data_IF_664515001796
#
_entry.id   IF_664515001796
#
_cell.length_a   1.000
_cell.length_b   1.000
_cell.length_c   1.000
_cell.angle_alpha   90.00
_cell.angle_beta   90.00
_cell.angle_gamma   90.00
#
_symmetry.space_group_name_H-M   'P 1'
#
loop_
_entity.id
_entity.type
_entity.pdbx_description
1 polymer ?
#
# COMPACT_ATOMS: atom_id res chain seq x y z
N UNK A 1 19.72 10.71 -43.89
CA UNK A 1 20.32 11.11 -42.57
C UNK A 1 19.48 12.44 -42.13
N UNK A 2 19.26 12.56 -40.80
CA UNK A 2 18.90 13.44 -40.09
C UNK A 2 19.47 14.77 -40.16
N UNK A 3 18.69 15.80 -40.52
CA UNK A 3 19.33 17.43 -40.28
C UNK A 3 19.46 17.72 -38.84
N UNK A 4 20.49 18.42 -38.58
CA UNK A 4 20.19 18.79 -37.42
C UNK A 4 19.38 20.50 -37.13
N UNK A 5 18.65 20.78 -38.15
CA UNK A 5 17.68 21.91 -37.67
C UNK A 5 16.17 20.70 -37.83
N UNK A 6 16.57 19.54 -37.81
CA UNK A 6 15.07 18.87 -37.47
C UNK A 6 15.47 18.33 -36.58
N UNK A 7 17.18 17.64 -35.45
CA UNK A 7 17.25 17.83 -34.41
C UNK A 7 16.77 18.78 -33.47
N UNK A 8 17.02 20.11 -33.68
CA UNK A 8 16.52 20.90 -32.61
C UNK A 8 15.23 21.11 -32.28
N UNK A 9 14.84 20.93 -33.56
CA UNK A 9 12.69 20.96 -33.60
C UNK A 9 11.90 20.20 -32.47
N UNK A 10 13.20 19.01 -33.21
CA UNK A 10 12.54 17.55 -31.79
C UNK A 10 13.27 18.12 -30.07
N UNK A 11 14.02 18.67 -30.16
CA UNK A 11 14.64 18.52 -28.72
C UNK A 11 13.66 19.93 -28.02
N UNK A 12 13.62 20.78 -28.98
CA UNK A 12 12.10 21.76 -28.31
C UNK A 12 10.87 21.21 -27.93
N UNK A 13 10.18 20.09 -28.99
CA UNK A 13 8.94 19.85 -28.94
C UNK A 13 9.52 18.96 -27.36
N UNK A 14 10.42 18.43 -27.22
CA UNK A 14 10.12 17.42 -26.41
C UNK A 14 10.43 17.84 -24.47
N UNK A 15 11.60 19.18 -24.74
CA UNK A 15 11.21 19.70 -23.62
C UNK A 15 10.17 20.67 -23.25
N UNK A 16 9.43 21.27 -24.24
CA UNK A 16 7.97 21.60 -23.87
C UNK A 16 7.17 20.60 -23.26
N UNK A 17 7.00 19.18 -24.18
CA UNK A 17 6.42 18.41 -23.35
C UNK A 17 6.64 17.89 -21.99
N UNK A 18 7.96 17.88 -22.02
CA UNK A 18 8.49 17.43 -20.41
C UNK A 18 8.02 18.43 -19.28
N UNK A 19 7.87 19.68 -19.94
CA UNK A 19 7.58 20.71 -19.21
C UNK A 19 6.02 20.64 -18.42
N UNK A 20 5.34 20.05 -19.92
CA UNK A 20 3.77 20.20 -19.46
C UNK A 20 3.58 18.76 -18.91
N UNK A 21 4.20 17.72 -18.90
CA UNK A 21 3.79 16.76 -18.13
C UNK A 21 3.81 17.01 -16.27
N UNK A 22 2.90 17.82 -15.88
CA UNK A 22 1.90 17.27 -14.92
C UNK A 22 0.63 16.42 -15.43
N UNK A 23 0.98 15.63 -15.12
CA UNK A 23 -0.31 14.13 -14.87
C UNK A 23 -0.53 14.70 -13.14
N UNK A 24 -2.07 15.20 -13.57
CA UNK A 24 -2.84 15.18 -12.30
C UNK A 24 -3.89 13.60 -12.65
N UNK A 25 -3.14 12.20 -12.60
CA UNK A 25 -3.64 10.90 -12.22
C UNK A 25 -3.42 10.67 -11.16
N UNK A 26 -4.34 11.56 -9.84
CA UNK A 26 -4.58 11.22 -8.66
C UNK A 26 -5.99 11.22 -8.84
N UNK A 27 -6.66 9.90 -8.83
CA UNK A 27 -8.08 10.28 -8.61
C UNK A 27 -7.89 10.96 -7.14
N UNK A 28 -9.36 12.03 -7.44
CA UNK A 28 -9.59 12.84 -7.06
C UNK A 28 -10.98 12.32 -6.19
N UNK A 29 -10.49 11.74 -4.77
CA UNK A 29 -11.47 11.41 -3.40
C UNK A 29 -11.06 12.70 -2.91
N UNK A 30 -12.62 13.13 -2.74
CA UNK A 30 -13.51 14.18 -2.34
C UNK A 30 -12.66 14.94 -0.95
N UNK A 31 -11.95 15.99 -1.50
CA UNK A 31 -12.25 17.45 -0.38
C UNK A 31 -13.38 17.50 0.33
N UNK A 32 -13.01 17.24 2.03
CA UNK A 32 -13.86 18.27 2.82
C UNK A 32 -13.01 18.59 3.52
N UNK A 33 -12.77 20.10 3.39
CA UNK A 33 -11.81 20.65 4.51
C UNK A 33 -13.21 21.19 5.28
N UNK A 34 -12.46 20.74 6.97
CA UNK A 34 -13.28 21.59 7.71
C UNK A 34 -12.15 21.37 9.00
N UNK A 35 -11.50 22.36 9.36
CA UNK A 35 -11.12 23.25 10.62
C UNK A 35 -9.48 22.68 11.03
N UNK A 36 -9.25 23.58 10.84
CA UNK A 36 -7.91 24.10 11.80
C UNK A 36 -6.83 22.97 11.88
N UNK A 37 -5.52 23.04 11.22
CA UNK A 37 -4.01 23.84 11.74
C UNK A 37 -3.42 23.33 10.42
N UNK A 38 -2.37 24.48 10.60
CA UNK A 38 -1.06 24.56 9.44
C UNK A 38 -0.20 23.54 9.88
N UNK A 39 -0.25 22.33 9.21
CA UNK A 39 0.64 20.82 9.44
C UNK A 39 0.92 21.02 7.92
N UNK A 40 1.96 21.63 7.41
CA UNK A 40 2.13 21.54 5.91
C UNK A 40 2.45 19.92 5.49
N UNK A 41 1.63 19.65 4.72
CA UNK A 41 1.20 18.19 4.03
C UNK A 41 2.37 16.98 4.44
N UNK A 42 2.43 16.57 5.66
CA UNK A 42 3.31 15.18 5.93
C UNK A 42 3.48 14.63 4.46
N UNK A 43 4.43 14.32 3.74
CA UNK A 43 3.76 13.87 2.75
C UNK A 43 3.85 12.51 2.26
N UNK A 44 3.72 11.73 1.51
CA UNK A 44 3.59 9.92 1.38
C UNK A 44 4.47 9.06 1.38
N UNK A 45 4.76 8.06 2.34
CA UNK A 45 5.42 6.82 1.80
C UNK A 45 4.85 5.72 0.77
N UNK A 46 5.90 5.11 0.68
CA UNK A 46 5.34 3.96 -0.27
C UNK A 46 5.30 2.85 0.52
N UNK A 47 4.28 1.86 0.85
CA UNK A 47 4.68 0.87 1.16
C UNK A 47 3.96 -0.48 0.49
N UNK A 48 4.40 -1.83 0.33
CA UNK A 48 4.10 -2.70 -0.21
C UNK A 48 3.60 -3.99 0.23
N UNK A 49 2.12 -4.58 0.04
CA UNK A 49 1.64 -5.59 0.69
C UNK A 49 2.37 -6.98 0.63
N UNK A 50 2.39 -7.80 1.36
CA UNK A 50 2.55 -9.14 1.19
C UNK A 50 2.71 -9.61 -0.11
N UNK A 51 0.95 -9.46 -0.96
CA UNK A 51 1.37 -9.86 -2.33
C UNK A 51 1.52 -8.68 -3.77
N UNK A 52 2.61 -7.78 -3.06
CA UNK A 52 2.96 -6.92 -3.85
C UNK A 52 2.42 -5.99 -4.09
N UNK A 53 1.40 -5.69 -3.45
CA UNK A 53 0.61 -4.25 -4.13
C UNK A 53 1.02 -2.99 -3.85
N UNK A 54 1.19 -2.04 -4.20
CA UNK A 54 1.84 -0.43 -3.87
C UNK A 54 1.01 0.18 -3.08
N UNK A 55 1.04 0.51 -2.11
CA UNK A 55 0.41 1.97 -1.57
C UNK A 55 0.64 3.12 -1.35
N UNK A 56 0.10 4.19 -1.28
CA UNK A 56 0.31 5.09 -1.10
C UNK A 56 0.25 5.82 0.37
N UNK A 57 0.93 6.04 0.96
CA UNK A 57 0.44 5.91 2.69
C UNK A 57 1.08 7.27 2.91
N UNK A 58 0.09 8.23 3.71
CA UNK A 58 0.31 9.30 4.33
C UNK A 58 1.27 9.16 5.60
N UNK A 59 2.06 9.85 5.64
CA UNK A 59 3.64 9.98 7.07
C UNK A 59 2.60 10.34 8.35
N UNK A 60 1.36 11.68 7.81
CA UNK A 60 0.48 10.87 9.47
C UNK A 60 -0.17 9.83 10.15
N UNK A 61 0.03 8.73 9.20
CA UNK A 61 -0.63 7.66 9.90
C UNK A 61 0.67 7.02 10.32
N UNK A 62 2.24 7.49 10.31
CA UNK A 62 3.27 6.62 11.33
C UNK A 62 3.31 7.00 12.71
N UNK A 63 2.10 8.08 12.95
CA UNK A 63 2.03 8.02 14.41
C UNK A 63 0.92 6.97 15.10
N UNK A 64 -0.16 6.75 14.23
CA UNK A 64 -0.59 5.46 14.78
C UNK A 64 -0.21 4.15 15.32
N UNK A 65 -0.93 3.65 15.82
CA UNK A 65 -0.55 2.43 16.80
C UNK A 65 -0.57 1.06 16.04
N UNK A 66 -1.66 1.26 15.33
CA UNK A 66 -1.48 0.71 13.86
C UNK A 66 -0.47 0.55 12.68
N UNK A 67 0.29 1.16 12.52
CA UNK A 67 1.68 1.52 11.76
C UNK A 67 2.31 1.03 12.40
N UNK A 68 2.50 1.40 13.79
CA UNK A 68 3.60 1.00 14.81
C UNK A 68 4.15 -0.52 15.02
N UNK A 69 2.72 -0.94 15.19
CA UNK A 69 3.07 -2.80 15.26
C UNK A 69 3.03 -3.41 13.56
N UNK A 70 2.09 -2.64 13.00
CA UNK A 70 2.51 -3.41 11.49
C UNK A 70 4.49 -2.75 10.87
N UNK A 71 4.73 -2.00 11.76
CA UNK A 71 6.42 -2.19 11.07
C UNK A 71 7.00 -3.18 12.31
N UNK A 72 6.52 -3.35 13.61
CA UNK A 72 7.14 -4.23 14.35
C UNK A 72 7.17 -5.41 14.07
N UNK A 73 5.73 -5.96 13.17
CA UNK A 73 5.67 -7.25 12.79
C UNK A 73 6.79 -7.37 11.50
N UNK A 74 6.63 -6.49 10.50
CA UNK A 74 7.54 -6.19 9.74
C UNK A 74 9.24 -6.46 9.55
N UNK A 75 9.24 -6.00 10.41
CA UNK A 75 11.14 -6.13 11.37
C UNK A 75 11.05 -7.50 11.45
N UNK A 76 9.92 -7.96 12.48
CA UNK A 76 9.80 -9.04 13.14
C UNK A 76 10.01 -10.53 11.80
N UNK A 77 9.19 -10.16 10.88
CA UNK A 77 9.13 -11.16 9.18
C UNK A 77 10.72 -10.84 8.12
N UNK A 78 10.73 -9.71 8.29
CA UNK A 78 11.61 -9.39 7.32
C UNK A 78 12.89 -8.59 7.18
N UNK A 79 13.15 -8.37 8.88
CA UNK A 79 14.15 -7.40 9.30
C UNK A 79 13.60 -6.32 8.77
N UNK A 80 15.78 -5.17 9.48
CA UNK A 80 15.27 -4.02 9.14
C UNK A 80 14.96 -3.64 7.67
N UNK A 81 14.27 -2.28 7.23
CA UNK A 81 14.34 -2.03 6.18
C UNK A 81 15.96 -1.66 5.75
N UNK A 82 16.05 -2.34 4.54
CA UNK A 82 17.44 -2.22 3.91
C UNK A 82 17.16 -1.12 2.62
N UNK A 83 17.74 -1.37 1.91
CA UNK A 83 17.75 -0.54 0.40
C UNK A 83 16.44 -1.03 -0.44
N UNK A 84 15.48 -1.69 -0.39
CA UNK A 84 14.62 -2.52 -0.54
C UNK A 84 13.67 -1.51 0.17
N UNK A 85 12.00 -1.99 -0.62
CA UNK A 85 11.30 -1.31 -0.50
C UNK A 85 10.22 -1.43 1.04
N UNK A 86 9.72 -0.60 1.54
CA UNK A 86 8.80 -0.87 2.78
C UNK A 86 7.90 -2.55 2.66
N UNK A 87 7.79 -3.20 3.01
CA UNK A 87 6.96 -4.52 3.25
C UNK A 87 6.24 -4.67 4.48
N UNK A 88 4.90 -4.59 4.40
CA UNK A 88 3.89 -4.84 5.74
C UNK A 88 3.43 -6.17 5.37
N UNK A 89 3.60 -7.12 6.75
CA UNK A 89 2.68 -8.14 6.50
C UNK A 89 1.32 -8.56 6.50
N UNK A 90 0.80 -7.69 5.87
CA UNK A 90 -0.41 -7.68 5.53
C UNK A 90 -0.82 -7.97 3.81
N UNK A 91 -1.94 -8.61 3.74
CA UNK A 91 -2.28 -8.84 2.08
C UNK A 91 -3.12 -7.86 1.72
N UNK A 92 -3.31 -7.49 0.49
CA UNK A 92 -3.59 -6.09 -0.13
C UNK A 92 -4.77 -5.79 0.25
N UNK A 93 -6.06 -6.76 0.69
CA UNK A 93 -7.63 -6.60 1.10
C UNK A 93 -7.36 -5.70 2.56
N UNK A 94 -6.55 -6.67 3.64
CA UNK A 94 -6.49 -5.52 4.85
C UNK A 94 -5.82 -4.35 4.69
N UNK A 95 -4.95 -4.25 3.95
CA UNK A 95 -4.56 -2.85 3.70
C UNK A 95 -4.99 -2.01 3.63
N UNK A 96 -6.00 -2.16 2.46
CA UNK A 96 -7.17 -1.29 2.05
C UNK A 96 -8.38 -1.32 3.28
N UNK A 97 -8.21 -1.95 4.20
CA UNK A 97 -9.26 -1.85 5.28
C UNK A 97 -8.35 -0.79 6.23
N UNK A 98 -7.22 -0.71 6.66
CA UNK A 98 -6.27 -0.60 7.41
C UNK A 98 -6.56 1.18 7.04
N UNK A 99 -6.20 1.33 5.55
CA UNK A 99 -6.43 3.09 5.23
C UNK A 99 -7.78 3.36 5.56
N UNK A 100 -8.77 2.97 5.41
CA UNK A 100 -10.04 3.52 5.46
C UNK A 100 -10.49 3.29 7.30
N UNK A 101 -9.92 2.28 8.29
CA UNK A 101 -10.25 2.67 9.68
C UNK A 101 -9.57 4.53 9.79
N UNK A 102 -8.28 4.46 9.37
CA UNK A 102 -7.38 5.47 9.81
C UNK A 102 -7.90 6.92 9.65
N UNK A 103 -8.52 6.51 7.79
CA UNK A 103 -8.79 7.86 7.19
C UNK A 103 -10.54 8.19 8.33
N UNK A 104 -11.52 7.08 8.84
CA UNK A 104 -12.62 7.54 9.66
C UNK A 104 -11.62 7.88 10.86
N UNK A 105 -12.07 8.79 11.60
CA UNK A 105 -11.71 8.89 13.11
C UNK A 105 -12.68 8.33 14.22
N UNK A 106 -12.15 6.46 14.40
CA UNK A 106 -12.70 5.83 14.82
C UNK A 106 -12.32 5.92 16.20
N UNK A 107 -12.83 5.64 17.38
CA UNK A 107 -12.62 5.47 18.40
C UNK A 107 -11.09 4.62 19.04
N UNK A 108 -10.57 4.82 19.70
CA UNK A 108 -9.16 4.29 20.58
C UNK A 108 -9.16 3.09 20.24
N UNK A 109 -10.63 2.65 21.12
CA UNK A 109 -10.75 0.76 21.33
C UNK A 109 -11.56 0.11 20.25
N UNK A 110 -11.77 0.79 19.07
CA UNK A 110 -12.22 -0.01 17.96
C UNK A 110 -10.97 -0.16 17.08
N UNK A 111 -9.90 1.12 17.34
CA UNK A 111 -8.58 1.38 16.54
C UNK A 111 -7.87 -0.30 17.34
N UNK A 112 -7.69 -0.26 18.34
CA UNK A 112 -7.31 -1.39 18.97
C UNK A 112 -7.83 -2.64 18.78
N UNK A 113 -9.59 -2.82 18.51
CA UNK A 113 -9.69 -4.23 18.64
C UNK A 113 -9.49 -4.62 17.01
N UNK A 114 -9.81 -3.18 15.99
CA UNK A 114 -9.07 -3.83 14.65
C UNK A 114 -7.58 -4.00 14.37
N UNK A 115 -7.16 -3.88 15.47
CA UNK A 115 -5.12 -3.88 15.36
C UNK A 115 -4.91 -5.36 15.78
N UNK A 116 -5.73 -5.80 16.67
CA UNK A 116 -5.53 -7.13 17.41
C UNK A 116 -6.25 -8.24 16.33
N UNK A 117 -6.94 -8.01 15.47
CA UNK A 117 -7.72 -8.65 14.08
C UNK A 117 -6.29 -8.70 13.52
N UNK A 118 -5.32 -7.83 13.31
CA UNK A 118 -4.84 -7.88 11.99
C UNK A 118 -3.36 -8.74 12.37
N UNK A 119 -3.22 -7.92 13.65
CA UNK A 119 -1.90 -9.04 14.33
C UNK A 119 -2.45 -10.50 14.53
N UNK A 120 -3.48 -10.69 14.40
CA UNK A 120 -3.66 -12.38 14.25
C UNK A 120 -4.07 -12.80 12.97
N UNK A 121 -4.48 -12.43 11.97
CA UNK A 121 -4.68 -12.37 10.46
C UNK A 121 -3.13 -12.57 9.73
N UNK A 122 -2.17 -11.84 10.54
CA UNK A 122 -0.88 -11.61 10.01
C UNK A 122 -0.33 -12.99 10.54
N UNK A 123 -0.62 -12.89 11.60
CA UNK A 123 0.43 -14.21 12.60
C UNK A 123 0.04 -15.11 12.07
N UNK A 124 -1.45 -15.82 11.91
CA UNK A 124 -1.80 -16.76 11.88
C UNK A 124 -1.65 -17.46 10.04
N UNK A 125 -1.14 -16.51 9.30
CA UNK A 125 -1.20 -16.89 8.08
C UNK A 125 0.41 -17.71 7.82
N UNK A 126 1.24 -17.73 9.03
CA UNK A 126 2.69 -18.27 9.00
C UNK A 126 2.38 -19.86 9.81
N UNK A 127 1.09 -20.08 9.38
CA UNK A 127 0.85 -21.44 9.49
C UNK A 127 1.51 -22.70 8.05
N UNK A 128 2.56 -23.49 7.85
CA UNK A 128 2.04 -24.34 6.86
C UNK A 128 1.80 -25.60 7.85
N UNK A 129 0.80 -26.14 7.38
CA UNK A 129 0.16 -27.69 8.05
C UNK A 129 -1.18 -27.51 9.22
N UNK A 130 -2.64 -27.11 8.78
CA UNK A 130 -3.33 -27.68 9.36
C UNK A 130 -4.27 -28.49 8.35
N UNK A 131 -4.28 -29.77 8.07
CA UNK A 131 -4.72 -30.60 6.90
C UNK A 131 -6.30 -30.75 7.85
N UNK A 132 -6.93 -30.34 7.45
CA UNK A 132 -8.92 -31.08 7.90
C UNK A 132 -9.59 -30.16 6.97
N UNK A 133 -10.18 -30.57 5.53
CA UNK A 133 -10.62 -32.00 5.45
C UNK A 133 -12.30 -32.00 5.45
N UNK A 134 -13.10 -31.51 4.61
CA UNK A 134 -14.49 -31.73 4.12
C UNK A 134 -14.22 -31.94 2.86
N UNK A 135 -14.78 -33.22 2.21
CA UNK A 135 -15.05 -33.60 0.89
C UNK A 135 -15.84 -33.00 0.34
N UNK A 136 -16.04 -32.91 -0.81
CA UNK A 136 -16.92 -33.34 -1.95
C UNK A 136 -16.39 -33.90 -3.48
N UNK A 137 -16.95 -34.85 -3.50
CA UNK A 137 -16.62 -35.39 -4.41
C UNK A 137 -17.34 -35.03 -6.16
N UNK A 138 -16.56 -35.17 -7.08
CA UNK A 138 -16.52 -35.58 -8.51
C UNK A 138 -15.18 -35.47 -9.44
N UNK A 139 -15.67 -36.90 -9.93
CA UNK A 139 -14.98 -37.41 -10.98
C UNK A 139 -15.25 -37.17 -12.10
N UNK A 140 -13.91 -36.72 -12.63
CA UNK A 140 -13.79 -36.97 -14.43
C UNK A 140 -11.61 -37.31 -14.63
N UNK A 141 -12.02 -38.91 -14.48
CA UNK A 141 -11.10 -39.71 -15.97
C UNK A 141 -9.97 -38.24 -17.03
N UNK A 142 -9.38 -39.27 -17.50
CA UNK A 142 -7.97 -39.30 -18.01
C UNK A 142 -7.22 -38.05 -18.43
N UNK A 143 -5.98 -38.55 -18.64
CA UNK A 143 -5.06 -39.49 -19.55
C UNK A 143 -3.90 -39.07 -20.04
N UNK A 144 -2.37 -38.69 -20.01
CA UNK A 144 -1.55 -39.37 -20.82
C UNK A 144 -0.19 -39.09 -20.44
#
# INVERSE_FOLDING_TARGET
MVSPKKLIKMARKWRLLAATRRHSTALSLTRTESASSSIACKGHFIAYSRDGYRFMVPLAFLSSDIFKELFKLAEEEFGLPGKGPIVLPCDAISMGQVLQVLNMHVSKDVEKAFLNNIIFTARCSTSPFLSQGCTQLHAVLHGF
#
